data_IF_011968245605
#
_entry.id   IF_011968245605
#
_cell.length_a   1.000
_cell.length_b   1.000
_cell.length_c   1.000
_cell.angle_alpha   90.00
_cell.angle_beta   90.00
_cell.angle_gamma   90.00
#
_symmetry.space_group_name_H-M   'P 1'
#
loop_
_entity.id
_entity.type
_entity.pdbx_description
1 polymer ?
#
# COMPACT_ATOMS: atom_id res chain seq x y z
N UNK A 1 11.00 15.07 97.81
CA UNK A 1 12.34 15.39 96.95
C UNK A 1 12.58 14.43 95.89
N UNK A 2 11.53 13.87 95.52
CA UNK A 2 12.16 12.88 94.31
C UNK A 2 11.71 13.45 93.27
N UNK A 3 10.87 14.04 92.62
CA UNK A 3 10.40 14.85 91.61
C UNK A 3 10.82 15.71 90.98
N UNK A 4 11.64 16.26 91.14
CA UNK A 4 12.19 17.69 90.66
C UNK A 4 13.73 17.09 90.40
N UNK A 5 14.18 15.93 90.57
CA UNK A 5 15.31 15.06 89.91
C UNK A 5 15.54 14.51 88.87
N UNK A 6 14.23 13.90 88.63
CA UNK A 6 14.01 13.40 87.19
C UNK A 6 13.54 14.45 86.11
N UNK A 7 13.79 15.15 86.51
CA UNK A 7 13.21 16.64 85.20
C UNK A 7 14.25 17.06 84.84
N UNK A 8 15.74 17.08 85.42
CA UNK A 8 17.15 17.64 85.26
C UNK A 8 17.35 16.68 84.68
N UNK A 9 18.05 15.56 84.51
CA UNK A 9 18.01 14.67 84.10
C UNK A 9 17.93 14.89 82.34
N UNK A 10 16.28 14.62 82.31
CA UNK A 10 16.08 14.85 80.88
C UNK A 10 16.42 16.15 79.83
N UNK A 11 16.64 16.94 80.46
CA UNK A 11 16.97 18.31 79.56
C UNK A 11 18.66 18.34 79.03
N UNK A 12 19.23 17.22 79.74
CA UNK A 12 20.79 17.39 79.72
C UNK A 12 20.83 16.26 78.10
N UNK A 13 20.22 15.71 78.49
CA UNK A 13 20.34 14.37 77.27
C UNK A 13 20.22 14.89 76.13
N UNK A 14 19.10 15.77 75.61
CA UNK A 14 19.17 16.21 74.21
C UNK A 14 19.78 17.11 73.51
N UNK A 15 21.00 17.77 73.91
CA UNK A 15 22.18 18.81 73.72
C UNK A 15 23.43 17.70 73.02
N UNK A 16 23.09 16.52 73.32
CA UNK A 16 24.81 15.99 72.50
C UNK A 16 24.25 14.47 71.63
N UNK A 17 23.02 14.66 70.98
CA UNK A 17 22.61 14.54 69.51
C UNK A 17 22.74 15.25 68.55
N UNK A 18 23.21 16.38 68.68
CA UNK A 18 23.69 17.78 67.64
C UNK A 18 24.87 17.29 67.20
N UNK A 19 25.81 16.70 67.51
CA UNK A 19 27.56 16.66 67.11
C UNK A 19 27.66 15.19 66.42
N UNK A 20 26.70 14.43 65.69
CA UNK A 20 26.67 13.07 64.76
C UNK A 20 26.81 13.77 63.52
N UNK A 21 28.08 14.56 63.12
CA UNK A 21 28.24 14.66 62.02
C UNK A 21 29.76 14.69 60.97
N UNK A 22 30.16 13.40 61.28
CA UNK A 22 31.72 13.03 60.96
C UNK A 22 31.26 12.79 59.40
N UNK A 23 31.57 13.47 58.64
CA UNK A 23 32.79 12.89 57.31
C UNK A 23 32.68 11.61 56.82
N UNK A 24 31.87 11.22 56.31
CA UNK A 24 32.53 10.40 54.95
C UNK A 24 31.21 10.69 53.56
N UNK A 25 31.51 11.63 53.09
CA UNK A 25 30.49 12.00 51.66
C UNK A 25 31.47 12.19 50.65
N UNK A 26 32.58 12.27 50.40
CA UNK A 26 33.24 12.03 49.18
C UNK A 26 33.65 10.29 48.26
N UNK A 27 33.50 9.62 48.89
CA UNK A 27 33.33 8.69 48.11
C UNK A 27 32.29 7.66 47.68
N UNK A 28 31.04 8.32 48.55
CA UNK A 28 30.04 7.68 48.10
C UNK A 28 29.05 8.07 47.15
N UNK A 29 29.68 9.81 46.78
CA UNK A 29 28.91 10.48 45.73
C UNK A 29 29.70 10.13 44.18
N UNK A 30 30.95 9.53 44.31
CA UNK A 30 32.09 9.45 43.51
C UNK A 30 31.34 7.83 42.65
N UNK A 31 30.62 6.66 43.68
CA UNK A 31 29.99 5.51 43.29
C UNK A 31 28.77 5.60 42.25
N UNK A 32 28.28 6.84 43.48
CA UNK A 32 26.54 7.08 42.71
C UNK A 32 26.75 8.21 41.49
N UNK A 33 27.67 8.60 41.47
CA UNK A 33 27.73 9.44 40.06
C UNK A 33 28.61 8.00 39.19
N UNK A 34 28.65 7.13 38.99
CA UNK A 34 29.43 6.41 38.52
C UNK A 34 28.74 5.07 37.77
N UNK A 35 27.30 4.79 38.68
CA UNK A 35 26.27 3.93 38.44
C UNK A 35 25.18 4.75 37.94
N UNK A 36 25.08 6.22 37.79
CA UNK A 36 24.47 7.44 37.69
C UNK A 36 24.90 6.84 35.88
N UNK A 37 25.96 6.90 35.70
CA UNK A 37 26.71 7.09 34.29
C UNK A 37 26.52 5.09 33.82
N UNK A 38 26.58 4.86 34.31
CA UNK A 38 26.56 3.09 33.77
C UNK A 38 24.75 2.99 33.04
N UNK A 39 24.03 3.48 34.91
CA UNK A 39 22.23 3.62 33.98
C UNK A 39 21.95 4.30 32.75
N UNK A 40 22.78 5.83 33.04
CA UNK A 40 22.41 6.21 31.75
C UNK A 40 22.98 5.40 30.05
N UNK A 41 24.33 4.83 30.29
CA UNK A 41 24.92 4.48 29.11
C UNK A 41 23.81 2.97 29.03
N UNK A 42 23.13 2.26 29.91
CA UNK A 42 22.01 0.93 29.17
C UNK A 42 21.15 1.83 29.04
N UNK A 43 20.19 2.45 29.56
CA UNK A 43 18.86 3.32 28.89
C UNK A 43 19.45 4.04 27.78
N UNK A 44 20.75 4.53 27.47
CA UNK A 44 20.89 5.01 26.04
C UNK A 44 21.15 3.85 25.01
N UNK A 45 21.53 2.49 25.06
CA UNK A 45 21.93 1.39 24.69
C UNK A 45 20.60 0.74 24.31
N UNK A 46 19.61 0.55 25.49
CA UNK A 46 18.35 0.16 24.97
C UNK A 46 17.12 0.90 24.85
N UNK A 47 17.49 2.68 24.49
CA UNK A 47 16.67 3.33 23.54
C UNK A 47 17.30 3.32 21.75
N UNK A 48 18.68 2.96 21.91
CA UNK A 48 18.78 2.44 20.55
C UNK A 48 18.43 1.65 20.18
N UNK A 49 18.54 0.83 20.57
CA UNK A 49 17.87 -1.01 20.16
C UNK A 49 16.66 -0.75 20.06
N UNK A 50 15.39 -0.42 21.11
CA UNK A 50 14.51 0.24 20.49
C UNK A 50 13.92 0.89 19.58
N UNK A 51 15.06 2.20 18.83
CA UNK A 51 14.83 2.62 17.95
C UNK A 51 15.00 2.12 16.78
N UNK A 52 16.13 1.17 16.90
CA UNK A 52 16.42 0.00 15.45
C UNK A 52 15.57 -0.97 15.28
N UNK A 53 14.62 -1.29 16.35
CA UNK A 53 13.73 -2.13 16.55
C UNK A 53 12.30 -1.76 15.33
N UNK A 54 12.37 -0.14 15.73
CA UNK A 54 11.13 0.71 15.51
C UNK A 54 11.74 1.15 13.89
N UNK A 55 12.44 1.33 13.67
CA UNK A 55 13.18 1.82 12.37
C UNK A 55 13.08 0.25 11.24
N UNK A 56 13.40 -0.75 12.09
CA UNK A 56 13.08 -2.15 10.87
C UNK A 56 12.09 -2.03 11.04
N UNK A 57 10.56 -2.36 11.84
CA UNK A 57 9.68 -2.75 11.63
C UNK A 57 9.11 -1.25 10.39
N UNK A 58 9.14 -0.42 10.83
CA UNK A 58 8.71 0.56 10.06
C UNK A 58 9.36 0.39 8.60
N UNK A 59 10.60 0.03 8.31
CA UNK A 59 10.96 -0.33 7.00
C UNK A 59 10.14 -1.19 6.46
N UNK A 60 9.89 -2.59 6.95
CA UNK A 60 9.59 -3.59 6.74
C UNK A 60 8.19 -3.58 6.16
N UNK A 61 7.08 -2.64 6.87
CA UNK A 61 5.60 -1.97 6.99
C UNK A 61 5.78 -1.49 5.76
N UNK A 62 6.70 -0.53 5.03
CA UNK A 62 7.13 0.55 4.01
C UNK A 62 7.22 -0.57 2.74
N UNK A 63 8.15 -1.52 2.89
CA UNK A 63 8.80 -2.50 1.91
C UNK A 63 7.12 -3.43 1.62
N UNK A 64 6.70 -3.95 2.44
CA UNK A 64 5.02 -4.90 2.36
C UNK A 64 4.07 -3.87 2.01
N UNK A 65 3.86 -2.27 2.10
CA UNK A 65 3.08 -1.61 1.26
C UNK A 65 3.01 -1.52 -0.06
N UNK A 66 4.82 -1.02 -0.19
CA UNK A 66 4.99 -1.25 -1.77
C UNK A 66 4.85 -2.16 -2.58
N UNK A 67 4.95 -3.67 -2.18
CA UNK A 67 5.00 -4.64 -2.53
C UNK A 67 3.25 -5.30 -2.99
N UNK A 68 2.58 -4.63 -2.06
CA UNK A 68 0.98 -4.84 -1.85
C UNK A 68 0.70 -3.89 -2.99
N UNK A 69 1.08 -2.32 -3.08
CA UNK A 69 0.72 -1.80 -4.01
C UNK A 69 0.61 -1.96 -5.40
N UNK A 70 2.02 -2.66 -5.82
CA UNK A 70 2.73 -2.94 -6.95
C UNK A 70 1.65 -4.28 -7.35
N UNK A 71 1.00 -5.07 -6.69
CA UNK A 71 0.50 -6.19 -7.04
C UNK A 71 -0.83 -6.17 -7.19
N UNK A 72 -2.05 -5.23 -6.46
CA UNK A 72 -2.59 -4.28 -6.84
C UNK A 72 -2.74 -3.92 -8.07
N UNK A 73 -2.00 -2.94 -8.35
CA UNK A 73 -1.49 -2.01 -9.74
C UNK A 73 -1.28 -3.43 -11.20
N UNK A 74 -0.53 -4.25 -10.96
CA UNK A 74 -0.33 -5.32 -11.60
C UNK A 74 -1.65 -5.80 -12.28
N UNK A 75 -2.19 -6.31 -11.35
CA UNK A 75 -3.65 -6.76 -11.08
C UNK A 75 -4.79 -5.95 -12.17
N UNK A 76 -4.87 -4.62 -11.68
CA UNK A 76 -5.85 -4.01 -12.21
C UNK A 76 -5.59 -3.90 -13.65
N UNK A 77 -4.08 -3.61 -14.28
CA UNK A 77 -3.55 -3.75 -15.57
C UNK A 77 -3.85 -4.83 -16.06
N UNK A 78 -3.79 -6.26 -15.57
CA UNK A 78 -4.49 -7.27 -16.15
C UNK A 78 -5.31 -7.03 -16.57
N UNK A 79 -6.54 -7.05 -15.51
CA UNK A 79 -8.51 -6.71 -15.66
C UNK A 79 -8.23 -5.68 -16.42
N UNK A 80 -7.61 -4.59 -16.53
CA UNK A 80 -7.93 -3.57 -17.78
C UNK A 80 -8.08 -4.12 -19.42
N UNK A 81 -6.48 -4.92 -19.32
CA UNK A 81 -6.33 -5.38 -20.36
C UNK A 81 -7.49 -6.80 -20.99
N UNK A 82 -7.74 -7.56 -20.42
CA UNK A 82 -8.72 -8.36 -20.27
C UNK A 82 -10.17 -7.47 -20.70
N UNK A 83 -10.61 -6.56 -20.11
CA UNK A 83 -11.56 -6.03 -20.39
C UNK A 83 -11.73 -5.34 -21.67
N UNK A 84 -10.44 -4.75 -21.81
CA UNK A 84 -10.37 -4.31 -23.67
C UNK A 84 -10.35 -5.30 -24.56
N UNK A 85 -9.58 -6.62 -24.36
CA UNK A 85 -9.48 -7.75 -25.33
C UNK A 85 -11.34 -8.34 -25.28
N UNK A 86 -12.14 -8.26 -24.33
CA UNK A 86 -13.12 -8.34 -24.38
C UNK A 86 -14.56 -7.66 -25.17
N UNK A 87 -14.08 -6.69 -24.93
CA UNK A 87 -14.57 -5.13 -26.01
C UNK A 87 -14.53 -5.26 -27.28
N UNK A 88 -13.23 -5.17 -27.64
CA UNK A 88 -13.23 -5.24 -28.98
C UNK A 88 -13.26 -6.77 -29.52
N UNK A 89 -13.47 -7.64 -29.03
CA UNK A 89 -13.78 -8.94 -29.48
C UNK A 89 -15.25 -8.68 -29.82
N UNK A 90 -16.42 -8.18 -28.93
CA UNK A 90 -17.46 -8.41 -28.88
C UNK A 90 -17.90 -7.18 -30.10
N UNK A 91 -16.74 -6.24 -30.20
CA UNK A 91 -17.16 -5.07 -31.21
C UNK A 91 -17.28 -6.02 -32.84
N UNK A 92 -15.86 -6.68 -32.61
CA UNK A 92 -15.70 -7.22 -33.82
C UNK A 92 -16.86 -8.32 -33.98
N UNK A 93 -17.61 -8.69 -33.63
CA UNK A 93 -18.76 -9.47 -33.32
C UNK A 93 -20.34 -9.14 -34.06
N UNK A 94 -20.43 -7.71 -33.54
CA UNK A 94 -21.40 -6.87 -33.62
C UNK A 94 -21.30 -6.47 -35.40
N UNK A 95 -20.04 -6.12 -35.95
CA UNK A 95 -19.88 -6.10 -37.03
C UNK A 95 -20.04 -7.10 -38.21
N UNK A 96 -19.68 -7.84 -37.43
CA UNK A 96 -19.86 -9.50 -38.22
C UNK A 96 -21.44 -9.64 -38.47
N UNK A 97 -22.10 -9.56 -37.07
CA UNK A 97 -23.70 -9.76 -37.18
C UNK A 97 -24.28 -8.47 -38.49
N UNK A 98 -23.85 -7.41 -38.13
CA UNK A 98 -24.24 -6.21 -39.13
C UNK A 98 -24.02 -6.73 -40.95
N UNK A 99 -22.31 -7.06 -41.22
CA UNK A 99 -22.37 -7.68 -42.55
C UNK A 99 -23.53 -8.70 -42.95
N UNK A 100 -23.51 -9.99 -42.38
CA UNK A 100 -24.70 -11.14 -42.22
C UNK A 100 -26.24 -10.39 -42.55
N UNK A 101 -26.52 -9.78 -41.80
CA UNK A 101 -27.62 -8.61 -42.38
C UNK A 101 -27.61 -8.43 -43.42
N UNK A 102 -26.78 -7.64 -43.82
CA UNK A 102 -26.69 -6.76 -45.23
C UNK A 102 -26.78 -7.39 -46.46
N UNK A 103 -25.88 -8.95 -46.08
CA UNK A 103 -25.47 -9.52 -47.16
C UNK A 103 -27.10 -10.79 -47.32
N UNK A 104 -27.04 -11.12 -46.13
CA UNK A 104 -28.88 -12.21 -46.20
C UNK A 104 -29.59 -11.17 -47.29
N UNK A 105 -29.98 -9.48 -46.90
CA UNK A 105 -30.80 -8.34 -47.47
C UNK A 105 -30.13 -8.16 -49.24
N UNK A 106 -29.30 -8.18 -49.37
CA UNK A 106 -28.81 -7.67 -50.80
C UNK A 106 -29.06 -9.79 -51.11
N UNK A 107 -28.89 -10.82 -50.49
CA UNK A 107 -29.10 -12.32 -51.45
C UNK A 107 -30.63 -12.06 -51.92
N UNK A 108 -31.18 -11.81 -50.34
CA UNK A 108 -32.77 -11.84 -51.00
C UNK A 108 -33.29 -10.97 -52.08
N UNK A 109 -33.10 -9.69 -51.70
CA UNK A 109 -33.35 -8.62 -53.11
C UNK A 109 -32.84 -8.97 -54.56
N UNK A 110 -31.53 -9.65 -54.80
CA UNK A 110 -31.38 -10.10 -55.93
C UNK A 110 -31.97 -11.32 -56.68
N UNK A 111 -32.10 -12.61 -55.31
CA UNK A 111 -33.13 -13.42 -55.62
C UNK A 111 -34.65 -13.04 -56.68
N UNK A 112 -34.88 -11.79 -55.35
CA UNK A 112 -36.47 -10.94 -55.83
C UNK A 112 -36.18 -10.32 -57.27
N UNK A 113 -35.32 -10.08 -57.66
CA UNK A 113 -35.26 -9.09 -58.77
C UNK A 113 -35.73 -7.49 -57.95
N UNK A 114 -35.31 -7.42 -56.67
CA UNK A 114 -35.51 -5.86 -55.83
C UNK A 114 -34.74 -5.25 -55.97
N UNK A 115 -34.05 -5.43 -56.07
CA UNK A 115 -32.18 -4.41 -55.80
C UNK A 115 -31.67 -3.97 -57.27
N UNK A 116 -31.84 -3.06 -57.20
CA UNK A 116 -31.13 -1.88 -58.27
C UNK A 116 -29.85 -1.73 -58.32
N UNK A 117 -28.85 -1.55 -59.23
CA UNK A 117 -27.64 -2.07 -59.20
C UNK A 117 -26.86 -0.64 -58.16
N UNK A 118 -27.86 0.61 -57.86
CA UNK A 118 -27.53 1.83 -57.53
C UNK A 118 -27.13 1.24 -55.45
N UNK A 119 -28.05 0.91 -55.11
CA UNK A 119 -28.63 -0.07 -53.86
C UNK A 119 -28.02 -1.04 -53.41
N UNK A 120 -27.90 -1.54 -54.52
CA UNK A 120 -26.33 -3.13 -54.20
C UNK A 120 -24.68 -2.46 -53.52
N UNK A 121 -24.56 -1.45 -54.96
CA UNK A 121 -23.15 -0.88 -54.72
C UNK A 121 -23.37 -0.28 -53.37
N UNK A 122 -24.34 0.71 -53.15
CA UNK A 122 -24.27 1.35 -51.55
C UNK A 122 -24.16 -0.24 -50.36
N UNK A 123 -25.14 -1.20 -50.90
CA UNK A 123 -25.30 -2.30 -49.54
C UNK A 123 -23.38 -2.60 -49.30
N UNK A 124 -23.15 -3.10 -51.05
CA UNK A 124 -21.77 -3.15 -50.69
C UNK A 124 -20.35 -2.38 -50.15
N UNK A 125 -20.55 -1.27 -50.37
CA UNK A 125 -20.03 0.10 -49.89
C UNK A 125 -19.83 -0.29 -48.00
N UNK A 126 -21.14 -0.33 -47.73
CA UNK A 126 -21.37 -0.59 -46.19
C UNK A 126 -20.64 -1.58 -45.67
N UNK A 127 -20.86 -3.00 -46.59
CA UNK A 127 -20.08 -3.83 -46.41
C UNK A 127 -18.50 -3.61 -45.84
N UNK A 128 -17.72 -3.10 -46.96
CA UNK A 128 -16.40 -2.88 -47.25
C UNK A 128 -16.04 -1.73 -46.42
N UNK A 129 -16.97 -1.04 -45.88
CA UNK A 129 -16.61 -0.14 -44.15
C UNK A 129 -16.61 -0.95 -43.26
N UNK A 130 -17.25 -2.34 -43.22
CA UNK A 130 -17.52 -2.83 -42.11
C UNK A 130 -16.20 -3.75 -41.93
N UNK A 131 -16.05 -4.30 -42.79
CA UNK A 131 -15.15 -5.35 -42.84
C UNK A 131 -13.52 -4.89 -42.68
N UNK A 132 -13.39 -3.39 -43.01
CA UNK A 132 -12.16 -2.58 -43.08
C UNK A 132 -12.16 -2.35 -41.72
N UNK A 133 -13.30 -1.65 -40.74
CA UNK A 133 -13.33 -1.80 -39.69
C UNK A 133 -12.98 -2.90 -38.58
N UNK A 134 -13.17 -4.40 -39.09
CA UNK A 134 -13.03 -5.74 -38.02
C UNK A 134 -11.70 -5.85 -38.68
N UNK A 135 -10.65 -5.60 -39.90
CA UNK A 135 -9.48 -6.18 -40.07
C UNK A 135 -8.95 -4.97 -39.25
N UNK A 136 -9.09 -3.74 -38.90
CA UNK A 136 -8.15 -3.01 -37.77
C UNK A 136 -8.53 -3.37 -36.39
N UNK A 137 -9.41 -3.45 -36.30
CA UNK A 137 -9.94 -4.08 -35.00
C UNK A 137 -9.52 -5.60 -34.46
N UNK A 138 -9.13 -6.61 -35.53
CA UNK A 138 -8.78 -7.36 -35.39
C UNK A 138 -7.01 -7.29 -35.53
N UNK A 139 -6.50 -6.55 -36.09
CA UNK A 139 -5.01 -6.00 -35.66
C UNK A 139 -4.85 -5.62 -34.71
N UNK A 140 -6.04 -4.46 -34.03
CA UNK A 140 -5.49 -3.94 -32.85
C UNK A 140 -5.62 -5.14 -31.38
N UNK A 141 -6.57 -6.16 -32.18
CA UNK A 141 -6.82 -7.67 -30.90
C UNK A 141 -5.53 -8.41 -30.67
N UNK A 142 -4.85 -8.60 -31.80
CA UNK A 142 -3.49 -9.19 -31.95
C UNK A 142 -2.31 -8.20 -31.00
N UNK A 143 -2.46 -7.24 -31.40
CA UNK A 143 -1.84 -6.71 -30.42
C UNK A 143 -1.63 -6.17 -29.01
N UNK A 144 -3.16 -6.76 -28.95
CA UNK A 144 -3.28 -6.87 -27.16
C UNK A 144 -2.83 -8.44 -26.54
N UNK A 145 -3.58 -8.84 -27.60
CA UNK A 145 -3.27 -10.42 -27.23
C UNK A 145 -1.57 -10.83 -26.59
N UNK A 146 -1.19 -10.39 -27.68
CA UNK A 146 0.11 -10.60 -27.89
C UNK A 146 0.88 -9.81 -26.51
N UNK A 147 0.38 -8.86 -25.40
CA UNK A 147 0.95 -7.91 -24.34
C UNK A 147 0.20 -8.79 -23.01
N UNK A 148 -1.15 -10.00 -23.24
CA UNK A 148 -1.21 -10.50 -22.24
C UNK A 148 -0.46 -11.64 -21.62
#
# INVERSE_FOLDING_TARGET
MKKSLLTLTLLVGFVYFGNAQETEQASDSVLVAQQQIEKQKQDLKEAKEAQKEIDKAEKAQKKAEKAQKKAEKAVKKQEKLISTISAKKKGIEKNQMKIRKLQSKLAKGRSKGKIAPSDEMKINQKIKKLELSIAKDKEKLTKLQQKQ
#
